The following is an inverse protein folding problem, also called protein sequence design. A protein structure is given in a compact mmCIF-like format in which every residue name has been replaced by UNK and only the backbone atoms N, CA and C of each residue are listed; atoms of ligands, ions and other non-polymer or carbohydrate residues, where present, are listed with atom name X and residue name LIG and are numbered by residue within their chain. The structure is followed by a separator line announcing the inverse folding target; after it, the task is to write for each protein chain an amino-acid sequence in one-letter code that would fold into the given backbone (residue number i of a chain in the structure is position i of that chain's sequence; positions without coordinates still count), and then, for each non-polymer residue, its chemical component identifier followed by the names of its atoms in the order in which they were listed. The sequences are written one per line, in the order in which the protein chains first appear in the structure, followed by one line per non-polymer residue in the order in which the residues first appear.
data_IF_267905636517
#
_entry.id   IF_267905636517
#
_cell.length_a   1.000
_cell.length_b   1.000
_cell.length_c   1.000
_cell.angle_alpha   90.00
_cell.angle_beta   90.00
_cell.angle_gamma   90.00
#
_symmetry.space_group_name_H-M   'P 1'
#
loop_
_entity.id
_entity.type
_entity.pdbx_description
1 polymer ?
#
# COMPACT_ATOMS: atom_id res chain seq x y z
N UNK A 1 11.99 -13.35 -6.81
CA UNK A 1 12.66 -11.56 -7.19
C UNK A 1 12.82 -10.98 -6.13
N UNK A 2 13.81 -9.93 -5.66
CA UNK A 2 14.37 -9.23 -4.41
C UNK A 2 13.45 -10.00 -3.26
N UNK A 3 12.53 -10.69 -2.82
CA UNK A 3 12.16 -10.55 -1.56
C UNK A 3 11.69 -10.13 -0.56
N UNK A 4 11.07 -9.10 -1.00
CA UNK A 4 10.53 -7.70 0.02
C UNK A 4 9.42 -8.95 0.30
N UNK A 5 8.75 -8.24 1.24
CA UNK A 5 7.15 -8.28 2.07
C UNK A 5 6.50 -7.32 1.03
N UNK A 6 4.73 -7.02 0.86
CA UNK A 6 4.48 -6.62 0.43
C UNK A 6 4.44 -4.73 0.54
N UNK A 7 4.66 -4.69 1.73
CA UNK A 7 4.93 -3.33 2.30
C UNK A 7 5.76 -2.76 1.64
N UNK A 8 6.97 -2.90 1.46
CA UNK A 8 8.56 -2.54 1.09
C UNK A 8 7.81 -2.85 -0.64
N UNK A 9 7.62 -3.47 -0.90
CA UNK A 9 7.91 -3.81 -2.60
C UNK A 9 6.58 -2.55 -2.80
N UNK A 10 5.31 -2.15 -2.09
CA UNK A 10 4.56 -0.94 -2.76
C UNK A 10 4.86 -0.01 -2.56
N UNK A 11 6.24 0.39 -1.29
CA UNK A 11 6.71 1.43 -1.23
C UNK A 11 7.28 1.51 -1.94
N UNK A 12 8.43 0.72 -2.62
CA UNK A 12 9.52 0.90 -3.51
C UNK A 12 9.03 1.72 -4.85
N UNK A 13 8.18 0.92 -5.46
CA UNK A 13 6.83 1.37 -6.41
C UNK A 13 6.40 2.99 -6.36
N UNK A 14 5.37 2.47 -5.35
CA UNK A 14 4.73 4.06 -5.19
C UNK A 14 5.56 5.18 -4.72
N UNK A 15 6.54 4.80 -4.02
CA UNK A 15 7.71 6.19 -3.29
C UNK A 15 8.78 6.78 -4.37
N UNK A 16 9.10 5.94 -4.73
CA UNK A 16 10.38 6.05 -6.03
C UNK A 16 9.76 5.60 -7.18
N UNK A 17 9.90 4.56 -7.75
CA UNK A 17 9.88 4.76 -9.33
C UNK A 17 8.33 5.50 -9.46
N UNK A 18 7.68 5.40 -9.03
CA UNK A 18 5.99 6.36 -9.41
C UNK A 18 6.67 7.61 -9.19
N UNK A 19 7.00 8.01 -8.33
CA UNK A 19 7.53 9.24 -8.27
C UNK A 19 8.59 9.87 -9.35
N UNK A 20 9.53 9.25 -9.64
CA UNK A 20 10.60 9.39 -10.50
C UNK A 20 9.76 9.77 -12.05
N UNK A 21 9.17 8.97 -11.88
CA UNK A 21 8.13 9.14 -14.24
C UNK A 21 7.10 9.88 -13.34
N UNK A 22 7.26 11.03 -12.23
CA UNK A 22 6.43 11.81 -12.38
C UNK A 22 4.79 11.65 -12.03
N UNK A 23 4.38 10.25 -11.38
CA UNK A 23 3.44 10.05 -11.11
C UNK A 23 2.57 10.19 -9.68
N UNK A 24 1.67 10.77 -9.08
CA UNK A 24 0.85 10.50 -8.12
C UNK A 24 -0.54 9.32 -8.49
N UNK A 25 -0.10 8.62 -6.56
CA UNK A 25 -1.31 7.83 -6.85
C UNK A 25 -0.99 6.49 -5.58
N UNK A 26 -1.83 5.93 -5.05
CA UNK A 26 -1.65 4.85 -4.51
C UNK A 26 -2.02 3.60 -4.74
N UNK A 27 -1.55 2.33 -3.84
CA UNK A 27 -1.47 1.17 -4.28
C UNK A 27 -2.67 0.14 -3.10
N UNK A 28 -3.62 -0.71 -2.74
CA UNK A 28 -3.79 -1.87 -2.22
C UNK A 28 -3.28 -2.59 -2.40
N UNK A 29 -2.63 -3.52 -1.87
CA UNK A 29 -1.58 -5.01 -1.85
C UNK A 29 -2.29 -6.36 -1.00
N UNK A 30 -2.27 -7.19 -1.01
CA UNK A 30 -2.38 -7.68 -0.20
C UNK A 30 -1.66 -9.51 -0.42
N UNK A 31 -0.30 -10.03 0.45
CA UNK A 31 -0.11 -10.83 0.03
C UNK A 31 -0.68 -11.83 0.65
N UNK A 32 0.30 -13.18 -0.08
CA UNK A 32 -0.66 -14.68 0.18
C UNK A 32 -0.42 -14.77 1.80
N UNK A 33 0.01 -14.29 2.45
CA UNK A 33 0.05 -14.70 3.55
C UNK A 33 -1.10 -13.77 4.26
N UNK A 34 -2.16 -12.90 3.59
CA UNK A 34 -2.93 -12.08 4.08
C UNK A 34 -2.90 -10.54 4.71
N UNK A 35 -1.09 -9.88 4.43
CA UNK A 35 -0.71 -9.07 5.31
C UNK A 35 -1.08 -8.11 4.16
N UNK A 36 -1.85 -7.13 4.71
CA UNK A 36 -2.25 -5.59 3.78
C UNK A 36 -1.11 -4.82 3.21
N UNK A 37 -0.62 -4.16 2.32
CA UNK A 37 -0.01 -3.08 2.29
C UNK A 37 -1.03 -1.92 1.47
N UNK A 38 -1.01 -0.87 2.06
CA UNK A 38 -1.82 0.16 1.23
C UNK A 38 -1.12 1.68 1.58
N UNK A 39 -0.15 1.69 0.26
CA UNK A 39 1.10 3.08 0.03
C UNK A 39 -0.10 4.50 -0.75
N UNK A 40 0.69 5.24 -0.15
CA UNK A 40 0.28 6.43 -1.04
C UNK A 40 0.95 7.25 -1.43
N UNK A 41 1.54 8.20 -1.87
CA UNK A 41 2.74 9.17 -2.48
C UNK A 41 1.67 10.79 -2.15
N UNK A 42 -0.03 10.11 -2.66
CA UNK A 42 -0.71 11.88 -2.32
C UNK A 42 -0.92 12.00 -1.12
N UNK A 43 -1.83 13.58 -0.95
CA UNK A 43 -2.15 13.99 0.44
C UNK A 43 -2.94 12.71 1.15
N UNK A 44 -3.86 11.94 0.56
CA UNK A 44 -4.34 10.97 1.36
C UNK A 44 -5.05 10.17 -0.38
N UNK A 45 -5.56 8.30 0.33
CA UNK A 45 -6.08 7.69 0.01
C UNK A 45 -7.19 7.30 0.88
N UNK A 46 -8.34 7.06 0.22
CA UNK A 46 -9.62 6.75 1.03
C UNK A 46 -9.21 5.24 1.04
N UNK A 47 -9.11 4.08 2.36
CA UNK A 47 -8.67 2.94 2.08
C UNK A 47 -9.46 1.86 3.24
N UNK A 48 -9.55 1.08 2.89
CA UNK A 48 -9.99 0.37 4.49
C UNK A 48 -9.50 -1.07 3.83
N UNK A 49 -8.87 -1.60 4.97
CA UNK A 49 -9.33 -3.28 5.03
C UNK A 49 -9.84 -4.21 6.10
N UNK A 50 -10.35 -5.41 6.15
CA UNK A 50 -10.68 -6.19 7.36
C UNK A 50 -10.55 -7.27 6.65
N UNK A 51 -10.17 -8.55 7.62
CA UNK A 51 -9.81 -10.05 7.65
C UNK A 51 -10.93 -10.98 8.32
N UNK A 52 -10.77 -11.58 8.22
CA UNK A 52 -11.40 -13.39 8.79
C UNK A 52 -11.12 -13.28 10.92
N UNK A 53 -10.04 -12.55 11.08
CA UNK A 53 -9.64 -12.88 12.57
C UNK A 53 -10.60 -11.26 13.49
N UNK A 54 -11.42 -10.28 12.65
CA UNK A 54 -11.74 -9.57 13.01
C UNK A 54 -11.49 -7.82 13.02
N UNK A 55 -10.14 -8.21 12.40
CA UNK A 55 -9.04 -6.59 12.10
C UNK A 55 -10.13 -6.32 11.34
N UNK A 56 -10.15 -4.94 11.68
CA UNK A 56 -10.18 -3.85 10.35
C UNK A 56 -9.97 -2.52 10.97
N UNK A 57 -9.86 -1.80 9.37
CA UNK A 57 -8.85 -0.65 9.01
C UNK A 57 -9.94 0.30 8.21
N UNK A 58 -9.48 1.58 8.89
CA UNK A 58 -10.18 2.58 7.94
C UNK A 58 -9.16 3.72 7.91
N UNK A 59 -9.04 4.58 6.60
CA UNK A 59 -8.15 5.66 7.62
C UNK A 59 -8.05 6.70 5.65
N UNK A 60 -7.94 7.85 5.61
CA UNK A 60 -7.74 8.76 4.27
C UNK A 60 -6.70 9.22 4.28
N UNK A 61 -6.48 10.00 5.48
CA UNK A 61 -4.92 10.79 5.29
C UNK A 61 -3.90 9.41 5.83
N UNK A 62 -2.35 10.06 5.33
CA UNK A 62 -1.28 9.45 6.11
C UNK A 62 -1.24 10.03 7.91
#
# INVERSE_FOLDING_TARGET
YKGYDVERAASEVVELTLVEEGGDGGVICLDKFGRPAMVTNTSGMFRAYGNSEGERFVAIFK
#
